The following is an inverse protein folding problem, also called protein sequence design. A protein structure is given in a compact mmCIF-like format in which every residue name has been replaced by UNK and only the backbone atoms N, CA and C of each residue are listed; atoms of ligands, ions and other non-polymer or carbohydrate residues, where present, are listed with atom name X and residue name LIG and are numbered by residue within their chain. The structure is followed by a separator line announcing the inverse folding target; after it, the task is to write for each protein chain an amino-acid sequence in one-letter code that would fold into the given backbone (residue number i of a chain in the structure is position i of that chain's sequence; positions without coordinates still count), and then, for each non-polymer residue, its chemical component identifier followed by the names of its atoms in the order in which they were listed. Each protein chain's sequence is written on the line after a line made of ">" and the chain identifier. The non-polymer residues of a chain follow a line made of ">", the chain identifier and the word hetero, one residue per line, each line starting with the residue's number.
data_IF_301708622647
#
_entry.id   IF_301708622647
#
_cell.length_a   1.000
_cell.length_b   1.000
_cell.length_c   1.000
_cell.angle_alpha   90.00
_cell.angle_beta   90.00
_cell.angle_gamma   90.00
#
_symmetry.space_group_name_H-M   'P 1'
#
loop_
_entity.id
_entity.type
_entity.pdbx_description
1 polymer ?
#
# COMPACT_ATOMS: atom_id res chain seq x y z
N UNK A 1 20.25 -10.39 2.15
CA UNK A 1 19.65 -9.57 2.22
C UNK A 1 18.02 -9.79 1.76
N UNK A 2 17.25 -9.39 2.93
CA UNK A 2 15.62 -9.91 3.03
C UNK A 2 14.78 -9.64 1.61
N UNK A 3 14.27 -10.14 0.39
CA UNK A 3 13.17 -9.76 -0.14
C UNK A 3 12.04 -8.85 0.81
N UNK A 4 11.93 -7.73 0.63
CA UNK A 4 10.70 -6.81 1.28
C UNK A 4 11.64 -5.55 1.92
N UNK A 5 12.46 -4.96 1.82
CA UNK A 5 12.83 -3.75 2.02
C UNK A 5 12.18 -2.37 0.82
N UNK A 6 10.96 -1.86 1.69
CA UNK A 6 10.21 -0.86 1.28
C UNK A 6 9.05 -0.81 0.09
N UNK A 7 8.18 -1.74 1.12
CA UNK A 7 6.79 -2.49 -0.29
C UNK A 7 5.71 -1.82 0.39
N UNK A 8 5.84 -1.06 1.02
CA UNK A 8 4.46 -0.13 1.56
C UNK A 8 4.39 1.38 0.51
N UNK A 9 5.47 2.12 0.02
CA UNK A 9 5.61 3.00 -1.01
C UNK A 9 4.81 2.36 -2.44
N UNK A 10 5.54 1.05 -2.64
CA UNK A 10 5.00 0.35 -3.99
C UNK A 10 3.62 -0.02 -3.96
N UNK A 11 2.84 -0.49 -2.68
CA UNK A 11 1.22 -0.59 -3.24
C UNK A 11 0.63 0.80 -2.48
N UNK A 12 0.94 1.80 -2.14
CA UNK A 12 0.82 3.25 -2.40
C UNK A 12 0.45 3.29 -3.89
N UNK A 13 1.36 3.52 -4.79
CA UNK A 13 1.27 3.28 -6.36
C UNK A 13 0.13 2.79 -6.85
N UNK A 14 0.08 1.20 -6.10
CA UNK A 14 -1.21 0.42 -6.78
C UNK A 14 -2.09 1.21 -6.23
N UNK A 15 -2.36 1.28 -5.08
CA UNK A 15 -3.59 2.18 -4.11
C UNK A 15 -3.95 3.44 -5.51
N UNK A 16 -2.85 4.43 -5.43
CA UNK A 16 -3.66 5.44 -6.05
C UNK A 16 -3.94 5.51 -7.72
N UNK A 17 -2.74 4.12 -8.57
CA UNK A 17 -3.93 4.12 -9.75
C UNK A 17 -5.01 3.49 -9.53
N UNK A 18 -5.19 2.74 -8.48
CA UNK A 18 -6.50 1.93 -8.32
C UNK A 18 -7.70 2.80 -7.90
N UNK A 19 -7.33 4.21 -6.94
CA UNK A 19 -8.47 5.27 -6.71
C UNK A 19 -8.27 5.78 -7.96
N UNK A 20 -7.56 6.74 -8.88
CA UNK A 20 -7.83 6.81 -10.15
C UNK A 20 -8.48 6.63 -10.93
N UNK A 21 -8.41 5.40 -11.51
CA UNK A 21 -9.20 4.32 -12.43
C UNK A 21 -10.58 3.98 -12.39
N UNK A 22 -10.69 3.97 -11.25
CA UNK A 22 -12.05 3.70 -10.34
C UNK A 22 -13.25 4.97 -10.55
N UNK A 23 -12.77 5.99 -10.48
CA UNK A 23 -13.12 7.58 -10.62
C UNK A 23 -14.14 7.58 -11.74
N UNK A 24 -13.90 7.15 -13.05
CA UNK A 24 -14.99 7.14 -14.00
C UNK A 24 -16.42 5.81 -13.90
N UNK A 25 -16.74 5.13 -12.89
CA UNK A 25 -17.39 4.38 -12.59
C UNK A 25 -18.68 4.73 -11.74
N UNK A 26 -19.42 4.67 -12.71
CA UNK A 26 -20.67 4.79 -12.08
C UNK A 26 -21.92 4.45 -10.93
N UNK A 27 -21.56 2.84 -10.49
CA UNK A 27 -22.06 2.00 -9.79
C UNK A 27 -20.63 1.16 -9.16
N UNK A 28 -21.04 1.14 -7.62
CA UNK A 28 -20.09 1.10 -6.96
C UNK A 28 -19.56 -0.45 -6.96
N UNK A 29 -20.51 -1.44 -7.14
CA UNK A 29 -19.67 -2.66 -8.02
C UNK A 29 -18.26 -2.53 -9.00
N UNK A 30 -19.18 -1.61 -9.95
CA UNK A 30 -17.98 -1.42 -11.02
C UNK A 30 -16.77 -0.36 -10.45
N UNK A 31 -17.05 0.32 -9.53
CA UNK A 31 -15.87 0.80 -8.89
C UNK A 31 -14.57 -0.16 -8.10
N UNK A 32 -15.39 -1.07 -7.39
CA UNK A 32 -14.68 -1.74 -7.08
C UNK A 32 -13.69 -3.15 -7.79
N UNK A 33 -14.69 -3.54 -8.68
CA UNK A 33 -14.31 -4.63 -10.05
C UNK A 33 -12.74 -4.09 -10.77
N UNK A 34 -13.53 -2.21 -11.01
CA UNK A 34 -12.05 -1.84 -11.28
C UNK A 34 -10.86 -1.84 -10.88
N UNK A 35 -11.09 -0.90 -9.64
CA UNK A 35 -10.38 -0.62 -8.40
C UNK A 35 -9.60 -1.83 -8.20
N UNK A 36 -10.16 -3.15 -7.99
CA UNK A 36 -9.72 -4.77 -7.44
C UNK A 36 -8.76 -5.35 -8.85
N UNK A 37 -9.32 -5.29 -9.94
CA UNK A 37 -8.52 -5.31 -11.05
C UNK A 37 -6.75 -4.59 -11.40
N UNK A 38 -6.78 -3.46 -11.13
CA UNK A 38 -5.72 -2.41 -11.47
C UNK A 38 -5.44 -2.75 -10.51
N UNK A 39 -5.41 -2.98 -9.22
CA UNK A 39 -4.67 -3.08 -7.84
C UNK A 39 -3.97 -5.03 -8.25
N UNK A 40 -4.63 -5.82 -8.55
CA UNK A 40 -4.32 -7.46 -9.44
C UNK A 40 -3.00 -7.08 -10.35
N UNK A 41 -3.42 -6.31 -11.35
CA UNK A 41 -2.64 -6.15 -12.49
C UNK A 41 -1.17 -5.54 -12.01
N UNK A 42 -1.57 -4.28 -11.05
CA UNK A 42 -0.25 -3.71 -10.91
C UNK A 42 0.50 -4.36 -9.64
N UNK A 43 -0.15 -5.46 -8.83
CA UNK A 43 1.21 -5.90 -7.84
C UNK A 43 1.21 -7.29 -8.50
N UNK A 44 1.18 -7.67 -9.68
CA UNK A 44 1.52 -8.82 -10.49
C UNK A 44 2.63 -8.45 -11.18
N UNK A 45 2.34 -7.07 -12.15
CA UNK A 45 3.63 -6.51 -12.87
C UNK A 45 4.78 -5.96 -11.44
N UNK A 46 4.54 -5.29 -10.30
CA UNK A 46 5.70 -4.85 -9.53
C UNK A 46 6.39 -6.40 -9.02
N UNK A 47 5.54 -7.22 -8.75
CA UNK A 47 6.22 -8.45 -8.38
C UNK A 47 7.27 -9.45 -9.17
N UNK A 48 6.62 -9.69 -10.20
CA UNK A 48 7.09 -9.91 -11.70
C UNK A 48 8.46 -9.28 -11.87
N UNK A 49 8.58 -7.78 -11.34
CA UNK A 49 9.88 -7.08 -12.18
C UNK A 49 10.50 -6.99 -11.18
N UNK A 50 9.93 -7.00 -9.56
CA UNK A 50 10.76 -7.29 -8.75
C UNK A 50 11.47 -8.80 -8.35
N UNK A 51 10.56 -9.20 -8.85
CA UNK A 51 11.86 -10.68 -9.07
C UNK A 51 12.90 -10.84 -9.92
N UNK A 52 12.59 -10.10 -11.46
CA UNK A 52 12.93 -10.62 -12.34
C UNK A 52 14.66 -9.58 -11.61
N UNK A 53 14.48 -8.58 -11.42
CA UNK A 53 15.76 -7.69 -10.74
C UNK A 53 16.31 -8.74 -9.97
N UNK A 54 15.71 -9.11 -8.60
CA UNK A 54 16.38 -9.78 -7.76
C UNK A 54 17.30 -10.52 -8.51
N UNK A 55 16.68 -11.44 -9.37
CA UNK A 55 17.36 -12.63 -10.12
C UNK A 55 18.57 -12.52 -10.92
N UNK A 56 18.86 -11.03 -11.56
CA UNK A 56 19.69 -10.50 -12.24
C UNK A 56 20.31 -9.93 -10.98
N UNK A 57 20.32 -9.40 -10.11
CA UNK A 57 20.98 -8.68 -9.18
C UNK A 57 22.04 -9.73 -8.26
N UNK A 58 21.17 -10.61 -8.21
CA UNK A 58 22.20 -11.70 -6.49
C UNK A 58 22.68 -12.77 -7.91
N UNK A 59 22.22 -12.82 -9.10
CA UNK A 59 22.56 -14.26 -10.20
C UNK A 59 22.14 -15.13 -9.68
N UNK A 60 21.05 -15.45 -9.00
CA UNK A 60 20.40 -16.94 -8.55
C UNK A 60 19.56 -17.82 -9.83
N UNK A 61 19.06 -18.48 -9.41
CA UNK A 61 18.41 -19.42 -10.77
C UNK A 61 17.43 -18.83 -10.14
N UNK A 62 16.23 -19.22 -10.98
CA UNK A 62 14.97 -18.62 -11.25
C UNK A 62 14.36 -19.46 -10.48
N UNK A 63 14.21 -20.86 -10.27
CA UNK A 63 13.79 -21.70 -8.97
C UNK A 63 13.78 -21.27 -7.87
N UNK A 64 15.00 -20.80 -7.15
CA UNK A 64 15.23 -20.14 -6.19
C UNK A 64 14.51 -18.34 -5.54
N UNK A 65 14.90 -18.01 -6.83
CA UNK A 65 14.09 -16.78 -7.13
C UNK A 65 12.54 -16.42 -6.82
N UNK A 66 11.79 -17.49 -7.29
CA UNK A 66 10.77 -18.67 -7.15
C UNK A 66 9.96 -18.72 -5.78
N UNK A 67 10.97 -19.24 -5.34
CA UNK A 67 10.23 -19.52 -3.79
C UNK A 67 10.82 -18.63 -2.84
N UNK A 68 11.50 -16.95 -2.85
CA UNK A 68 11.42 -16.12 -2.34
C UNK A 68 10.05 -15.15 -2.66
N UNK A 69 9.64 -15.01 -4.35
CA UNK A 69 8.73 -14.43 -4.74
C UNK A 69 7.10 -14.99 -4.19
N UNK A 70 7.03 -16.52 -4.43
CA UNK A 70 5.79 -17.02 -3.71
C UNK A 70 5.33 -16.40 -2.71
N UNK A 71 5.54 -16.31 -1.58
CA UNK A 71 4.61 -16.11 -0.68
C UNK A 71 4.21 -14.40 -0.98
N UNK A 72 4.39 -13.78 -1.61
CA UNK A 72 4.11 -12.40 -2.25
C UNK A 72 2.99 -12.37 -2.97
N UNK A 73 3.04 -13.29 -3.70
CA UNK A 73 2.14 -13.66 -4.77
C UNK A 73 0.71 -14.02 -3.91
N UNK A 74 0.94 -15.20 -3.09
CA UNK A 74 -0.10 -15.63 -2.28
C UNK A 74 -0.98 -14.24 -1.48
N UNK A 75 -0.25 -13.57 -0.66
CA UNK A 75 -0.32 -12.36 -0.23
C UNK A 75 -1.09 -11.09 -0.78
N UNK A 76 -0.59 -10.95 -2.32
CA UNK A 76 -1.15 -10.32 -3.22
C UNK A 76 -3.03 -10.31 -3.65
N UNK A 77 -2.95 -12.18 -3.77
CA UNK A 77 -4.54 -12.29 -3.81
C UNK A 77 -5.58 -11.67 -2.90
N UNK A 78 -5.63 -11.87 -1.67
CA UNK A 78 -6.29 -10.71 -0.79
C UNK A 78 -6.04 -9.65 -0.79
N UNK A 79 -4.94 -9.48 -0.75
CA UNK A 79 -4.80 -7.19 -0.66
C UNK A 79 -5.43 -7.20 -1.97
N UNK A 80 -5.67 -7.17 -2.99
CA UNK A 80 -6.18 -6.89 -4.58
C UNK A 80 -7.23 -6.30 -4.27
N UNK A 81 -8.47 -7.28 -3.56
CA UNK A 81 -9.78 -7.12 -3.19
C UNK A 81 -10.00 -6.41 -2.18
N UNK A 82 -9.46 -5.90 -1.13
CA UNK A 82 -9.17 -5.60 -0.13
C UNK A 82 -8.59 -3.80 -0.57
N UNK A 83 -7.31 -3.41 -0.99
CA UNK A 83 -7.23 -2.26 -1.31
C UNK A 83 -7.73 -2.04 -2.72
N UNK A 84 -8.44 -2.57 -3.63
CA UNK A 84 -9.25 -2.65 -4.34
C UNK A 84 -10.60 -1.96 -4.25
N UNK A 85 -11.33 -2.32 -2.89
CA UNK A 85 -12.49 -1.98 -2.25
C UNK A 85 -12.12 -0.67 -1.46
N UNK A 86 -11.11 -0.52 -0.58
CA UNK A 86 -10.61 0.72 -0.01
C UNK A 86 -10.85 1.76 -1.14
N UNK A 87 -9.62 1.93 -2.21
CA UNK A 87 -9.31 2.78 -3.20
C UNK A 87 -10.88 2.96 -4.14
N UNK A 88 -12.51 2.32 -4.30
CA UNK A 88 -13.33 2.30 -4.97
C UNK A 88 -14.20 3.44 -3.78
N UNK A 89 -14.11 2.85 -2.47
CA UNK A 89 -14.89 3.76 -1.15
C UNK A 89 -14.36 5.06 -1.02
N UNK A 90 -13.32 5.09 -0.92
CA UNK A 90 -12.64 6.93 -1.25
C UNK A 90 -13.16 7.66 -1.58
N UNK A 91 -14.09 7.48 -2.94
CA UNK A 91 -14.81 8.16 -3.52
C UNK A 91 -16.11 8.28 -2.90
N UNK A 92 -16.69 7.98 -1.86
CA UNK A 92 -17.81 8.57 -0.88
C UNK A 92 -17.57 9.23 0.28
N UNK A 93 -18.72 10.23 0.12
CA UNK A 93 -17.87 11.79 1.09
C UNK A 93 -18.62 11.11 2.05
N UNK A 94 -18.22 11.98 3.40
CA UNK A 94 -18.38 11.41 5.10
C UNK A 94 -17.24 10.52 5.14
N UNK A 95 -17.62 10.06 6.30
CA UNK A 95 -16.17 9.31 7.45
C UNK A 95 -15.59 8.05 6.77
N UNK A 96 -16.58 7.44 6.07
CA UNK A 96 -15.96 6.11 5.73
C UNK A 96 -14.84 6.53 4.14
N UNK A 97 -15.45 7.30 3.77
CA UNK A 97 -14.32 8.06 2.51
C UNK A 97 -13.09 8.44 3.21
N UNK A 98 -13.06 9.17 4.04
CA UNK A 98 -12.00 9.71 4.60
C UNK A 98 -11.33 8.29 5.37
N UNK A 99 -11.74 7.59 6.16
CA UNK A 99 -10.85 6.31 6.41
C UNK A 99 -10.24 5.71 5.61
N UNK A 100 -11.00 5.64 4.45
CA UNK A 100 -10.37 5.02 2.97
C UNK A 100 -9.15 5.78 2.84
N UNK A 101 -9.08 6.92 2.76
CA UNK A 101 -8.17 7.50 2.09
C UNK A 101 -7.15 7.73 3.06
N UNK A 102 -7.27 7.40 4.59
CA UNK A 102 -6.12 7.68 5.06
C UNK A 102 -5.33 6.53 5.46
N UNK A 103 -6.28 5.11 5.35
CA UNK A 103 -5.49 3.86 5.79
C UNK A 103 -4.50 3.19 4.90
N UNK A 104 -4.27 3.81 3.41
CA UNK A 104 -2.87 3.56 2.97
C UNK A 104 -1.91 4.28 3.53
N UNK A 105 -2.16 5.57 4.17
CA UNK A 105 -0.89 6.28 4.49
C UNK A 105 -0.87 5.52 6.17
N UNK A 106 -1.66 5.18 7.23
CA UNK A 106 -1.74 4.56 8.47
C UNK A 106 -0.56 2.98 7.93
N UNK A 107 -1.16 2.51 6.80
CA UNK A 107 -0.05 1.04 6.43
C UNK A 107 1.22 1.54 6.35
N UNK A 108 1.71 2.66 6.08
CA UNK A 108 3.18 2.86 5.81
C UNK A 108 3.53 3.41 6.26
N UNK A 109 3.32 3.71 7.77
CA UNK A 109 3.71 4.21 9.14
C UNK A 109 4.65 3.33 9.89
N UNK A 110 4.06 2.23 9.91
CA UNK A 110 5.54 1.63 10.81
C UNK A 110 6.26 1.19 9.78
N UNK A 111 6.59 1.01 8.39
CA UNK A 111 8.12 0.92 7.52
C UNK A 111 8.56 1.92 7.91
N UNK A 112 8.01 3.20 7.30
CA UNK A 112 8.69 4.43 7.44
C UNK A 112 9.15 5.12 9.01
N UNK A 113 8.48 4.40 9.87
CA UNK A 113 9.53 4.32 11.26
C UNK A 113 10.67 3.50 11.24
N UNK A 114 10.64 2.39 11.20
CA UNK A 114 11.73 1.28 10.96
C UNK A 114 12.84 1.70 9.79
N UNK A 115 12.25 2.34 8.87
CA UNK A 115 13.64 2.18 7.88
C UNK A 115 14.31 3.62 8.82
N UNK A 116 13.70 4.75 9.20
CA UNK A 116 14.26 5.55 9.70
C UNK A 116 14.79 5.36 10.89
N UNK A 117 15.04 3.56 11.64
CA UNK A 117 15.89 3.65 12.76
C UNK A 117 16.48 2.89 12.06
N UNK A 118 17.00 2.27 10.73
CA UNK A 118 18.49 1.61 9.80
C UNK A 118 18.59 2.88 9.37
N UNK A 119 18.79 3.79 9.34
CA UNK A 119 19.83 5.14 9.26
C UNK A 119 19.23 6.47 8.63
N UNK A 120 19.46 7.51 8.66
CA UNK A 120 18.60 8.50 7.79
C UNK A 120 18.59 8.69 6.00
N UNK A 121 19.91 7.86 5.54
CA UNK A 121 19.64 7.60 4.51
C UNK A 121 18.19 6.79 3.74
N UNK A 122 18.62 5.70 4.48
CA UNK A 122 17.51 4.35 4.24
C UNK A 122 16.17 5.34 4.44
N UNK A 123 16.02 5.69 5.58
CA UNK A 123 14.51 6.15 6.17
C UNK A 123 14.30 7.29 4.87
N UNK A 124 14.97 8.24 4.72
CA UNK A 124 14.60 9.41 3.41
C UNK A 124 13.85 8.72 2.06
N UNK A 125 14.66 7.58 1.63
CA UNK A 125 14.25 6.47 0.68
C UNK A 125 12.70 5.95 0.93
N UNK A 126 11.87 6.14 1.80
CA UNK A 126 10.91 5.81 2.16
C UNK A 126 10.19 6.56 2.64
N UNK A 127 10.77 7.51 3.65
CA UNK A 127 9.80 8.48 3.91
C UNK A 127 9.39 9.35 2.99
N UNK A 128 10.00 9.86 1.95
CA UNK A 128 9.86 10.93 0.73
C UNK A 128 9.25 10.09 -0.11
N UNK A 129 8.71 8.89 -0.66
CA UNK A 129 7.53 8.70 -1.67
C UNK A 129 6.61 8.38 -0.70
N UNK A 130 6.31 8.22 0.95
CA UNK A 130 5.43 8.21 1.52
C UNK A 130 4.60 9.49 1.84
N UNK A 131 5.55 10.76 1.97
CA UNK A 131 5.20 11.49 2.12
C UNK A 131 4.72 12.25 0.83
N UNK A 132 5.28 12.60 0.02
CA UNK A 132 4.55 12.37 -1.46
C UNK A 132 2.95 12.16 -1.67
N UNK A 133 3.05 11.22 -1.78
CA UNK A 133 1.33 10.00 -1.53
C UNK A 133 0.73 10.65 -0.92
N UNK A 134 0.84 10.96 0.75
CA UNK A 134 -0.02 11.45 1.46
C UNK A 134 -0.71 12.77 1.17
N UNK A 135 0.85 13.29 0.72
CA UNK A 135 0.68 15.14 -0.11
C UNK A 135 -0.44 14.97 -1.02
N UNK A 136 -0.65 14.00 -2.19
CA UNK A 136 -1.29 13.63 -3.46
C UNK A 136 -2.64 13.25 -2.77
N UNK A 137 -3.08 12.23 -2.04
CA UNK A 137 -4.24 12.12 -1.05
C UNK A 137 -4.69 13.07 -0.48
N UNK A 138 -4.25 14.32 0.36
CA UNK A 138 -4.42 15.23 0.61
C UNK A 138 -5.47 16.06 -0.45
N UNK A 139 -4.12 15.99 -1.13
CA UNK A 139 -4.26 17.08 -2.61
C UNK A 139 -6.02 16.49 -3.38
N UNK A 140 -6.19 15.54 -3.58
CA UNK A 140 -7.18 15.52 -4.18
C UNK A 140 -8.42 15.42 -3.24
N UNK A 141 -8.35 14.79 -1.62
CA UNK A 141 -9.50 14.89 -0.54
C UNK A 141 -9.42 16.71 -0.60
N UNK A 142 -8.98 17.49 -0.63
CA UNK A 142 -8.75 18.94 -0.60
C UNK A 142 -9.89 19.82 -1.86
N UNK A 143 -8.97 19.10 -2.64
CA UNK A 143 -9.78 19.69 -4.14
C UNK A 143 -10.85 19.14 -4.80
N UNK A 144 -11.24 17.66 -4.17
CA UNK A 144 -12.00 16.96 -4.84
C UNK A 144 -13.52 16.91 -4.17
N UNK A 145 -13.33 17.08 -2.81
CA UNK A 145 -14.14 16.48 -1.50
C UNK A 145 -14.34 17.33 -0.30
N UNK A 146 -13.59 18.32 -0.58
CA UNK A 146 -13.68 19.34 1.11
C UNK A 146 -13.56 18.83 2.38
N UNK A 147 -12.71 17.86 2.37
CA UNK A 147 -11.88 16.81 2.94
C UNK A 147 -11.16 18.14 4.75
N UNK A 148 -11.94 17.75 5.59
CA UNK A 148 -11.14 18.43 6.59
C UNK A 148 -9.83 18.24 6.95
N UNK A 149 -8.81 18.80 7.07
CA UNK A 149 -7.62 18.36 7.14
C UNK A 149 -7.15 17.88 8.04
N UNK A 150 -8.00 18.06 9.36
CA UNK A 150 -7.77 17.60 10.49
C UNK A 150 -8.28 16.30 10.85
N UNK A 151 -9.30 16.17 10.42
CA UNK A 151 -10.35 14.62 10.32
C UNK A 151 -9.60 13.71 9.30
N UNK A 152 -8.64 14.15 8.55
CA UNK A 152 -7.45 13.31 7.72
C UNK A 152 -6.53 13.02 8.48
N UNK A 153 -5.87 13.93 8.90
CA UNK A 153 -4.96 13.57 9.97
C UNK A 153 -5.24 12.91 11.70
N UNK A 154 -6.13 12.95 12.04
CA UNK A 154 -6.39 12.47 12.88
C UNK A 154 -7.15 10.70 12.67
N UNK A 155 -7.24 10.69 11.49
CA UNK A 155 -7.50 9.24 10.62
C UNK A 155 -6.44 8.54 10.23
N UNK A 156 -5.23 9.56 10.17
CA UNK A 156 -3.93 8.74 9.70
C UNK A 156 -3.14 8.59 11.00
N UNK A 157 -3.20 9.60 12.05
CA UNK A 157 -2.69 8.95 13.34
C UNK A 157 -3.79 7.69 14.41
N UNK A 158 -4.80 8.29 13.97
CA UNK A 158 -5.33 6.84 14.61
C UNK A 158 -4.97 5.53 14.01
N UNK A 159 -4.93 5.44 12.39
CA UNK A 159 -4.54 4.68 11.70
C UNK A 159 -3.59 3.72 12.02
N UNK A 160 -2.40 5.05 11.79
CA UNK A 160 -1.02 4.46 11.86
C UNK A 160 -1.34 3.89 13.17
N UNK A 161 -1.37 4.22 14.76
CA UNK A 161 -1.33 3.86 15.95
C UNK A 161 -1.83 2.25 16.14
N UNK A 162 -3.28 2.33 15.75
CA UNK A 162 -3.91 0.84 15.64
C UNK A 162 -2.47 0.14 14.36
N UNK A 163 -2.16 0.42 13.36
CA UNK A 163 -0.86 -0.29 12.53
C UNK A 163 0.15 -0.85 13.31
N UNK A 164 0.58 -0.04 13.86
CA UNK A 164 1.64 0.00 15.05
C UNK A 164 1.52 -1.12 16.26
N UNK A 165 0.23 -1.11 16.60
CA UNK A 165 -0.17 -2.02 17.36
C UNK A 165 -0.50 -3.78 17.01
N UNK A 166 -1.01 -3.40 15.35
CA UNK A 166 -1.63 -4.40 15.24
C UNK A 166 -0.04 -5.40 14.43
N UNK A 167 0.97 -4.78 14.15
CA UNK A 167 2.35 -5.44 13.40
C UNK A 167 3.13 -6.32 14.01
N UNK A 168 3.16 -6.35 14.71
CA UNK A 168 3.40 -7.57 15.73
C UNK A 168 2.64 -8.92 15.47
N UNK A 169 1.30 -8.34 15.50
CA UNK A 169 0.46 -9.77 15.29
C UNK A 169 0.69 -10.26 14.03
N UNK A 170 0.75 -8.97 13.22
CA UNK A 170 0.68 -9.32 11.74
C UNK A 170 2.23 -10.02 11.20
N UNK A 171 3.53 -9.46 12.03
CA UNK A 171 4.69 -10.08 11.94
C UNK A 171 4.64 -11.99 11.91
N UNK A 172 4.02 -11.75 13.46
CA UNK A 172 3.79 -13.05 14.33
C UNK A 172 3.33 -14.05 12.98
N UNK A 173 2.25 -13.67 12.60
CA UNK A 173 1.50 -14.86 11.97
C UNK A 173 1.51 -14.53 10.17
N UNK A 174 2.63 -13.92 9.81
CA UNK A 174 3.22 -14.12 8.50
C UNK A 174 4.64 -14.64 8.55
N UNK A 175 5.95 -14.61 9.89
CA UNK A 175 6.68 -15.19 10.17
C UNK A 175 7.16 -15.83 10.96
N UNK A 176 6.34 -16.22 11.75
CA UNK A 176 6.17 -16.63 13.19
C UNK A 176 6.73 -18.12 13.00
N UNK A 177 6.51 -18.62 11.45
CA UNK A 177 6.42 -20.15 11.22
C UNK A 177 8.08 -20.47 10.43
N UNK A 178 9.01 -19.78 11.28
CA UNK A 178 10.42 -20.71 11.00
C UNK A 178 11.35 -20.61 12.29
#
# INVERSE_FOLDING_TARGET
>A
MYLGASTAPWVLVGFLLAVSTSRGAHTPRKAILVATGTVAAYLLAWLVSYHLLFVLRESVSLADGWRQTAPWLVAAVPASPILGTIAALSHKRGLLGDVCLAAPIALSLPEAIESLKEGWLIGSVVVTPVAVFAALLIHMAINERRVSTTALLAAVVMLGALGIALFPVVWFLLLGRF
#
